data_IF_279715139780
#
_entry.id   IF_279715139780
#
_cell.length_a   1.000
_cell.length_b   1.000
_cell.length_c   1.000
_cell.angle_alpha   90.00
_cell.angle_beta   90.00
_cell.angle_gamma   90.00
#
_symmetry.space_group_name_H-M   'P 1'
#
loop_
_entity.id
_entity.type
_entity.pdbx_description
1 polymer ?
#
# COMPACT_ATOMS: atom_id res chain seq x y z
N UNK A 1 1.07 33.56 -6.07
CA UNK A 1 0.14 32.94 -7.05
C UNK A 1 0.49 33.14 -8.34
N UNK A 2 0.44 32.24 -8.99
CA UNK A 2 0.49 31.42 -10.74
C UNK A 2 -0.63 30.83 -10.88
N UNK A 3 -1.23 32.05 -11.83
CA UNK A 3 -3.09 30.89 -12.53
C UNK A 3 -2.45 30.26 -13.37
N UNK A 4 -2.79 28.95 -13.92
CA UNK A 4 -2.83 28.21 -15.20
C UNK A 4 -1.50 27.50 -15.78
N UNK A 5 -1.14 26.60 -16.49
CA UNK A 5 -2.63 25.77 -17.01
C UNK A 5 -2.90 24.60 -16.78
N UNK A 6 -4.21 24.76 -16.19
CA UNK A 6 -5.21 23.30 -15.53
C UNK A 6 -6.22 22.68 -16.89
N UNK A 7 -5.62 22.46 -18.15
CA UNK A 7 -6.95 22.29 -19.27
C UNK A 7 -6.50 21.00 -19.62
N UNK A 8 -4.71 20.42 -19.69
CA UNK A 8 -4.92 19.42 -20.27
C UNK A 8 -3.77 18.84 -19.94
N UNK A 9 -3.62 18.53 -18.61
CA UNK A 9 -2.84 17.63 -17.87
C UNK A 9 -3.54 16.14 -17.23
N UNK A 10 -2.87 14.62 -16.88
CA UNK A 10 -3.19 13.98 -16.37
C UNK A 10 -4.23 14.05 -15.19
N UNK A 11 -4.83 13.20 -15.45
CA UNK A 11 -6.00 12.67 -14.02
C UNK A 11 -4.53 12.65 -13.16
N UNK A 12 -4.25 13.96 -12.18
CA UNK A 12 -3.16 13.81 -10.81
C UNK A 12 -3.69 12.15 -9.91
N UNK A 13 -2.12 11.77 -10.38
CA UNK A 13 -2.28 10.03 -9.65
C UNK A 13 -3.98 10.49 -8.53
N UNK A 14 -3.83 9.26 -8.50
CA UNK A 14 -5.34 9.18 -7.05
C UNK A 14 -5.21 9.08 -5.75
N UNK A 15 -4.18 9.77 -5.26
CA UNK A 15 -4.01 10.50 -4.19
C UNK A 15 -3.69 11.96 -4.17
N UNK A 16 -5.61 12.05 -3.91
CA UNK A 16 -5.22 13.64 -3.52
C UNK A 16 -4.18 14.27 -3.21
N UNK A 17 -3.81 15.30 -3.75
CA UNK A 17 -2.25 15.91 -2.96
C UNK A 17 -2.99 16.26 -1.76
N UNK A 18 -2.50 15.28 -0.63
CA UNK A 18 -2.80 15.91 0.89
C UNK A 18 -2.26 16.80 1.30
N UNK A 19 -3.16 17.45 1.79
CA UNK A 19 -2.46 19.02 2.43
C UNK A 19 -0.81 18.56 3.32
N UNK A 20 -0.09 19.11 2.58
CA UNK A 20 0.87 19.61 4.33
C UNK A 20 0.76 20.60 5.05
N UNK A 21 0.23 19.93 5.92
CA UNK A 21 0.22 21.04 6.99
C UNK A 21 1.61 21.28 8.33
N UNK A 22 1.59 22.14 8.26
CA UNK A 22 2.73 23.22 9.32
C UNK A 22 1.81 23.65 10.40
N UNK A 23 0.12 23.57 10.49
CA UNK A 23 -1.00 24.17 11.51
C UNK A 23 -2.34 22.90 11.60
N UNK A 24 -2.60 23.11 13.00
CA UNK A 24 -3.73 22.28 13.02
C UNK A 24 -4.63 23.35 13.67
N UNK A 25 -6.23 22.97 13.34
CA UNK A 25 -7.28 23.39 13.99
C UNK A 25 -7.10 22.89 15.55
N UNK A 26 -6.76 23.70 16.12
CA UNK A 26 -6.88 23.41 17.65
C UNK A 26 -6.12 24.67 18.94
N UNK A 27 -6.16 24.57 19.86
CA UNK A 27 -5.42 25.05 21.08
C UNK A 27 -5.27 24.27 21.69
N UNK A 28 -5.93 22.68 22.52
CA UNK A 28 -5.78 22.21 23.24
C UNK A 28 -6.15 20.76 22.81
N UNK A 29 -5.27 20.54 21.76
CA UNK A 29 -5.27 18.38 21.31
C UNK A 29 -4.95 18.09 22.46
N UNK A 30 -5.36 16.52 22.22
CA UNK A 30 -5.43 15.41 23.09
C UNK A 30 -5.61 14.25 22.50
N UNK A 31 -4.97 13.14 22.85
CA UNK A 31 -4.40 11.73 22.27
C UNK A 31 -4.99 10.79 23.14
N UNK A 32 -5.81 9.83 22.57
CA UNK A 32 -6.57 8.93 23.18
C UNK A 32 -5.73 7.18 22.14
N UNK A 33 -6.15 6.20 23.34
CA UNK A 33 -5.31 5.34 23.13
C UNK A 33 -3.52 5.10 23.01
N UNK A 34 -2.82 4.22 23.64
CA UNK A 34 -1.40 4.28 23.11
C UNK A 34 -0.15 6.16 23.04
N UNK A 35 0.62 6.03 23.08
CA UNK A 35 1.85 7.03 22.77
C UNK A 35 1.88 7.31 21.47
N UNK A 36 0.99 8.18 20.61
CA UNK A 36 1.36 8.92 19.72
C UNK A 36 3.23 9.04 19.16
N UNK A 37 3.97 9.40 20.27
CA UNK A 37 5.36 9.78 20.14
C UNK A 37 6.07 8.99 19.20
N UNK A 38 5.70 7.70 19.27
CA UNK A 38 6.71 6.75 18.62
C UNK A 38 6.33 6.87 16.95
N UNK A 39 4.72 7.27 16.80
CA UNK A 39 4.54 7.05 15.69
C UNK A 39 4.46 8.34 14.60
N UNK A 40 4.26 9.73 15.51
CA UNK A 40 4.04 11.24 14.65
C UNK A 40 4.50 11.91 15.44
N UNK A 41 5.93 11.77 15.68
CA UNK A 41 6.48 13.08 16.66
C UNK A 41 6.52 14.14 15.98
N UNK A 42 6.80 14.51 14.83
CA UNK A 42 6.79 15.92 14.03
C UNK A 42 5.35 16.48 13.89
N UNK A 43 4.31 15.75 13.90
CA UNK A 43 3.04 16.23 14.21
C UNK A 43 2.90 16.68 16.29
N UNK A 44 3.55 15.89 17.04
CA UNK A 44 3.04 16.57 18.02
C UNK A 44 4.51 17.81 18.06
N UNK A 45 5.76 17.79 17.55
CA UNK A 45 6.38 18.83 17.95
C UNK A 45 5.58 19.89 17.20
N UNK A 46 5.17 19.58 16.42
CA UNK A 46 4.16 21.36 15.87
C UNK A 46 2.51 21.18 16.41
N UNK A 47 2.40 20.60 16.93
CA UNK A 47 1.23 20.80 18.02
C UNK A 47 1.89 21.41 19.26
N UNK A 48 2.76 21.19 19.78
CA UNK A 48 3.54 22.12 21.02
C UNK A 48 3.79 23.21 20.74
N UNK A 49 4.84 23.51 18.85
CA UNK A 49 5.09 24.56 19.21
C UNK A 49 3.91 25.59 19.15
N UNK A 50 2.12 24.96 18.26
CA UNK A 50 1.27 25.78 18.11
C UNK A 50 0.78 26.06 19.28
N UNK A 51 0.57 25.37 20.63
CA UNK A 51 -0.44 25.24 21.75
C UNK A 51 0.65 25.67 22.89
N UNK A 52 1.98 25.63 22.46
CA UNK A 52 2.87 26.18 23.92
C UNK A 52 2.87 25.04 25.03
N UNK A 53 2.19 23.95 25.12
CA UNK A 53 1.53 22.89 25.86
C UNK A 53 2.55 22.00 25.21
N UNK A 54 2.94 20.78 26.05
CA UNK A 54 2.76 19.20 25.27
C UNK A 54 1.28 18.76 25.01
N UNK A 55 1.30 17.79 24.36
CA UNK A 55 0.03 17.29 23.92
C UNK A 55 -0.20 16.17 25.19
N UNK A 56 -1.54 16.39 25.68
CA UNK A 56 -2.09 15.26 26.94
C UNK A 56 -3.00 14.54 26.47
N UNK A 57 -3.41 13.18 27.27
CA UNK A 57 -4.01 12.41 27.21
C UNK A 57 -5.63 13.43 26.93
N UNK A 58 -6.50 13.12 26.35
CA UNK A 58 -7.26 13.77 25.72
C UNK A 58 -8.88 13.27 27.07
N UNK A 59 -9.26 14.42 27.10
CA UNK A 59 -10.26 14.96 27.82
C UNK A 59 -11.35 16.20 27.44
N UNK A 60 -12.54 15.59 27.95
CA UNK A 60 -13.98 16.78 27.21
C UNK A 60 -13.42 17.83 27.06
N UNK A 61 -12.31 18.96 27.77
CA UNK A 61 -11.60 20.04 27.55
C UNK A 61 -10.95 20.03 26.54
N UNK A 62 -10.30 19.22 25.79
CA UNK A 62 -9.67 19.06 24.70
C UNK A 62 -10.59 19.42 22.87
N UNK A 63 -10.23 20.12 22.33
CA UNK A 63 -11.20 21.03 21.06
C UNK A 63 -10.44 19.85 19.75
N UNK A 64 -9.56 18.74 19.72
CA UNK A 64 -9.07 17.88 19.37
C UNK A 64 -8.76 16.65 19.64
N UNK A 65 -9.22 15.85 18.90
CA UNK A 65 -9.19 13.63 19.44
C UNK A 65 -7.99 13.32 18.41
N UNK A 66 -7.20 13.03 18.96
CA UNK A 66 -5.92 12.25 18.12
C UNK A 66 -6.26 10.35 18.70
N UNK A 67 -6.99 9.78 17.83
CA UNK A 67 -6.75 8.44 17.48
C UNK A 67 -5.60 7.81 16.43
N UNK A 68 -5.14 6.28 17.00
CA UNK A 68 -4.44 5.42 16.27
C UNK A 68 -5.33 5.26 14.77
N UNK A 69 -5.32 5.01 13.96
CA UNK A 69 -5.50 4.38 12.88
C UNK A 69 -6.24 2.93 12.64
N UNK A 70 -7.33 2.72 13.12
CA UNK A 70 -7.79 1.52 13.49
C UNK A 70 -7.77 0.08 12.26
N UNK A 71 -7.77 -0.95 12.32
CA UNK A 71 -7.70 -2.12 11.78
C UNK A 71 -8.50 -2.50 11.10
N UNK A 72 -9.54 -2.26 12.28
CA UNK A 72 -11.23 -2.58 11.79
C UNK A 72 -12.31 -1.59 12.86
N UNK A 73 -13.58 -1.16 12.24
CA UNK A 73 -14.33 -0.05 12.89
C UNK A 73 -14.73 -0.53 14.07
N UNK A 74 -14.65 -1.54 14.70
CA UNK A 74 -14.58 -1.86 15.73
C UNK A 74 -13.61 -1.30 16.68
N UNK A 75 -12.68 -1.09 16.75
CA UNK A 75 -11.44 -0.75 17.18
C UNK A 75 -11.44 0.71 17.82
N UNK A 76 -12.54 1.62 16.95
CA UNK A 76 -13.07 2.71 17.34
C UNK A 76 -13.97 3.32 18.59
N UNK A 77 -13.39 4.35 19.16
CA UNK A 77 -14.14 4.45 20.75
C UNK A 77 -15.41 4.86 20.69
N UNK A 78 -16.10 4.22 19.27
CA UNK A 78 -17.41 4.81 19.24
C UNK A 78 -18.78 6.02 20.39
N UNK A 79 -18.22 5.28 21.66
CA UNK A 79 -18.61 5.92 22.82
C UNK A 79 -18.67 7.10 22.95
N UNK A 80 -16.83 7.51 22.96
CA UNK A 80 -16.74 8.45 22.89
C UNK A 80 -16.84 9.94 21.31
N UNK A 81 -17.01 9.13 20.27
CA UNK A 81 -17.29 9.88 18.93
C UNK A 81 -18.32 10.09 18.99
N UNK A 82 -19.28 8.72 19.29
CA UNK A 82 -21.06 9.79 19.47
C UNK A 82 -21.31 10.70 20.26
N UNK A 83 -20.54 10.94 21.60
CA UNK A 83 -20.89 12.46 22.12
C UNK A 83 -19.97 13.70 21.87
N UNK A 84 -19.26 13.19 20.93
CA UNK A 84 -18.89 14.59 20.38
C UNK A 84 -19.77 15.36 19.30
N UNK A 85 -19.51 16.57 19.36
CA UNK A 85 -20.41 17.51 18.35
C UNK A 85 -19.73 16.96 17.03
N UNK A 86 -21.04 17.05 16.12
CA UNK A 86 -20.90 16.57 14.50
C UNK A 86 -20.06 16.71 13.63
N UNK A 87 -19.20 18.55 13.84
CA UNK A 87 -18.36 18.84 13.53
C UNK A 87 -16.91 18.62 14.41
N UNK A 88 -16.86 18.33 15.50
CA UNK A 88 -15.83 18.19 16.26
C UNK A 88 -14.31 17.51 15.36
N UNK A 89 -13.22 18.28 15.45
CA UNK A 89 -11.62 17.88 14.49
C UNK A 89 -11.34 16.41 15.21
N UNK A 90 -11.38 15.03 14.58
CA UNK A 90 -10.73 14.37 14.87
C UNK A 90 -9.50 13.80 13.61
N UNK A 91 -8.64 13.40 14.58
CA UNK A 91 -7.11 12.86 13.70
C UNK A 91 -6.90 11.71 14.03
N UNK A 92 -6.52 11.09 12.65
CA UNK A 92 -6.31 9.92 12.72
C UNK A 92 -5.22 9.62 12.06
N UNK A 93 -3.99 9.14 13.10
CA UNK A 93 -2.59 8.87 12.69
C UNK A 93 -2.28 7.25 12.59
N UNK A 94 -1.29 7.41 11.64
CA UNK A 94 -1.23 6.16 11.28
C UNK A 94 -0.21 5.12 12.40
N UNK A 95 -0.33 4.24 13.11
CA UNK A 95 0.10 3.54 13.93
C UNK A 95 0.60 1.82 13.70
N UNK A 96 0.17 0.73 14.26
CA UNK A 96 0.29 -0.32 13.44
C UNK A 96 -0.91 -0.69 12.08
N UNK A 97 -1.39 -0.14 11.81
CA UNK A 97 -2.08 -0.20 10.53
C UNK A 97 -1.92 1.21 9.44
N UNK A 98 -1.83 0.77 8.31
CA UNK A 98 -2.00 1.89 7.50
C UNK A 98 -3.04 2.84 7.08
N UNK A 99 -2.87 3.42 6.61
CA UNK A 99 -3.95 4.48 6.08
C UNK A 99 -4.01 5.48 5.21
N UNK A 100 -5.00 5.62 4.23
CA UNK A 100 -5.23 6.19 3.40
C UNK A 100 -4.93 7.97 3.89
N UNK A 101 -4.28 9.10 3.21
CA UNK A 101 -3.65 10.11 4.27
C UNK A 101 -4.85 11.10 3.49
N UNK A 102 -5.60 12.10 4.34
CA UNK A 102 -5.80 13.43 3.73
C UNK A 102 -4.62 15.13 4.05
N UNK A 103 -3.93 14.53 5.37
CA UNK A 103 -2.99 15.45 5.85
C UNK A 103 -1.18 14.68 5.62
N UNK A 104 -0.51 15.47 5.57
CA UNK A 104 1.08 15.17 5.67
C UNK A 104 1.89 16.14 6.53
N UNK A 105 2.50 15.75 7.41
CA UNK A 105 3.76 16.72 7.88
C UNK A 105 5.25 16.07 7.79
N UNK A 106 5.82 16.95 7.45
CA UNK A 106 7.12 16.71 7.36
C UNK A 106 7.59 16.99 8.52
N UNK A 107 9.25 16.72 8.96
CA UNK A 107 9.82 16.88 9.80
C UNK A 107 10.67 18.46 10.02
N UNK A 108 10.39 19.02 8.79
CA UNK A 108 11.48 20.17 8.24
C UNK A 108 12.46 20.42 8.65
N UNK A 109 13.09 19.19 8.87
CA UNK A 109 14.76 19.21 8.63
C UNK A 109 15.12 18.59 7.12
N UNK A 110 15.90 19.66 6.37
CA UNK A 110 16.08 19.03 4.56
C UNK A 110 17.26 18.15 4.94
N UNK A 111 17.32 17.20 6.17
CA UNK A 111 18.76 16.15 6.04
C UNK A 111 17.92 14.78 5.31
N UNK A 112 18.99 14.77 4.22
CA UNK A 112 18.81 13.38 3.46
C UNK A 112 18.94 11.96 3.89
N UNK A 113 19.28 12.44 5.25
CA UNK A 113 19.42 10.92 5.90
C UNK A 113 18.58 10.85 7.10
N UNK A 114 18.18 9.39 6.88
CA UNK A 114 16.47 8.53 7.57
C UNK A 114 17.19 7.39 7.94
N UNK A 115 16.89 7.06 9.69
CA UNK A 115 16.98 6.07 10.13
C UNK A 115 15.46 4.82 9.44
N UNK A 116 16.10 3.84 9.55
CA UNK A 116 15.74 2.50 9.94
C UNK A 116 15.34 1.57 10.34
N UNK A 117 15.96 2.05 11.43
CA UNK A 117 16.01 0.91 12.59
C UNK A 117 14.33 0.46 13.89
N UNK A 118 13.77 1.34 13.31
CA UNK A 118 12.21 0.83 14.02
C UNK A 118 11.04 1.19 12.72
N UNK A 119 9.92 0.62 13.14
CA UNK A 119 9.00 0.25 12.11
C UNK A 119 8.45 1.96 11.95
N UNK A 120 8.25 2.66 12.57
CA UNK A 120 7.75 3.88 12.94
C UNK A 120 8.30 4.87 11.75
N UNK A 121 10.10 4.59 12.06
CA UNK A 121 10.83 5.48 11.18
C UNK A 121 11.15 5.13 9.76
N UNK A 122 11.21 3.79 9.48
CA UNK A 122 11.59 3.19 8.06
C UNK A 122 10.12 3.51 7.68
N UNK A 123 8.51 3.39 7.91
CA UNK A 123 7.59 3.93 7.60
C UNK A 123 7.37 5.61 7.20
N UNK A 124 8.12 6.21 7.89
CA UNK A 124 7.99 7.63 7.57
C UNK A 124 9.22 7.65 6.38
N UNK A 125 10.11 7.18 6.90
CA UNK A 125 11.07 7.32 5.21
C UNK A 125 10.68 7.09 4.14
N UNK A 126 9.97 5.70 4.37
CA UNK A 126 9.16 5.22 2.67
C UNK A 126 8.41 6.17 2.33
N UNK A 127 7.32 7.10 3.31
CA UNK A 127 6.31 8.33 2.98
C UNK A 127 7.16 9.50 1.75
N UNK A 128 8.24 9.29 2.52
CA UNK A 128 9.34 10.61 2.44
C UNK A 128 9.85 10.47 1.35
N UNK A 129 10.23 9.29 0.73
CA UNK A 129 10.59 8.78 -0.73
C UNK A 129 9.42 9.09 -1.94
N UNK A 130 7.90 9.53 -1.57
CA UNK A 130 7.21 9.28 -2.67
C UNK A 130 6.66 10.67 -2.56
N UNK A 131 7.14 11.93 -1.74
CA UNK A 131 6.44 13.34 -0.87
C UNK A 131 7.60 13.73 -0.46
N UNK A 132 7.93 15.30 -0.52
CA UNK A 132 9.33 16.02 -0.07
C UNK A 132 10.19 15.46 -0.77
N UNK A 133 10.35 14.83 -1.88
CA UNK A 133 11.80 14.37 -2.87
C UNK A 133 12.44 13.49 -2.13
N UNK A 134 12.27 12.41 -1.61
CA UNK A 134 13.06 12.04 -0.26
C UNK A 134 13.98 12.97 0.37
N UNK A 135 12.91 14.05 1.02
CA UNK A 135 13.70 14.50 2.12
C UNK A 135 13.17 14.55 3.46
N UNK A 136 13.78 14.32 4.45
CA UNK A 136 13.64 14.09 5.69
C UNK A 136 12.64 13.22 5.96
N UNK A 137 11.83 12.90 7.07
CA UNK A 137 10.84 11.76 7.40
C UNK A 137 9.18 12.83 7.16
N UNK A 138 8.63 11.71 7.06
CA UNK A 138 7.25 12.43 6.56
C UNK A 138 6.04 11.48 7.45
N UNK A 139 5.43 12.18 7.89
CA UNK A 139 4.29 11.18 8.80
C UNK A 139 2.17 11.64 7.65
N UNK A 140 1.88 10.68 7.93
CA UNK A 140 0.64 10.60 7.17
C UNK A 140 -0.52 10.50 7.76
N UNK A 141 -1.61 11.49 8.07
CA UNK A 141 -2.47 11.26 8.49
C UNK A 141 -4.10 12.07 8.07
N UNK A 142 -5.00 11.54 8.66
CA UNK A 142 -6.40 12.24 8.09
C UNK A 142 -7.21 13.03 9.06
N UNK A 143 -7.34 13.85 9.31
CA UNK A 143 -8.17 15.22 9.65
C UNK A 143 -9.29 15.17 9.29
N UNK A 144 -10.38 14.75 9.81
CA UNK A 144 -11.94 14.89 9.91
C UNK A 144 -12.60 15.14 11.03
N UNK A 145 -14.00 15.70 10.58
CA UNK A 145 -15.17 15.70 11.57
C UNK A 145 -15.94 14.55 12.11
N UNK A 146 -15.95 14.37 13.39
CA UNK A 146 -16.23 13.84 14.01
C UNK A 146 -17.79 12.31 13.59
N UNK A 147 -18.43 13.38 13.18
CA UNK A 147 -19.89 12.51 12.11
C UNK A 147 -19.05 11.76 11.02
N UNK A 148 -17.98 12.04 10.49
CA UNK A 148 -17.25 11.15 9.77
C UNK A 148 -16.33 10.27 9.71
N UNK A 149 -15.59 10.33 11.06
CA UNK A 149 -15.29 8.88 11.45
C UNK A 149 -16.38 8.03 11.66
N UNK A 150 -17.23 9.02 12.53
CA UNK A 150 -18.47 7.75 13.05
C UNK A 150 -19.41 7.27 11.30
N UNK A 151 -19.56 7.92 10.89
CA UNK A 151 -19.44 7.67 9.18
C UNK A 151 -18.82 6.40 8.91
N UNK A 152 -17.58 6.64 8.89
CA UNK A 152 -16.94 5.41 8.31
C UNK A 152 -16.90 4.01 8.95
N UNK A 153 -16.63 4.50 10.39
CA UNK A 153 -17.11 3.09 11.07
C UNK A 153 -17.84 2.35 10.83
N UNK A 154 -19.36 3.09 11.33
CA UNK A 154 -20.55 2.86 10.99
C UNK A 154 -21.04 1.53 9.23
N UNK A 155 -20.19 2.12 8.62
CA UNK A 155 -20.25 1.85 6.69
C UNK A 155 -19.69 1.11 6.22
N UNK A 156 -18.34 0.93 7.17
CA UNK A 156 -17.58 -0.07 6.99
C UNK A 156 -18.39 -1.79 7.32
N UNK A 157 -19.37 -2.00 7.36
CA UNK A 157 -20.09 -3.05 7.85
C UNK A 157 -21.45 -3.22 6.40
N UNK A 158 -21.88 -1.99 5.57
CA UNK A 158 -22.58 -1.73 4.88
C UNK A 158 -22.20 -1.53 3.45
N UNK A 159 -21.91 -2.88 2.53
CA UNK A 159 -21.53 -3.20 1.62
C UNK A 159 -21.90 -1.85 0.20
N UNK A 160 -22.87 -1.62 0.52
CA UNK A 160 -23.72 -0.23 -0.73
C UNK A 160 -23.80 0.84 -0.19
N UNK A 161 -22.91 1.42 0.08
CA UNK A 161 -22.91 2.90 0.73
C UNK A 161 -22.07 4.05 -0.02
N UNK A 162 -22.87 5.35 -1.11
CA UNK A 162 -22.66 6.13 -1.52
C UNK A 162 -22.35 7.65 -0.77
N UNK A 163 -21.40 8.66 -0.51
CA UNK A 163 -21.17 9.62 0.20
C UNK A 163 -22.49 10.53 -0.25
N UNK A 164 -22.89 11.49 0.54
CA UNK A 164 -24.03 12.26 0.33
C UNK A 164 -23.17 13.43 -0.28
N UNK A 165 -24.26 14.42 -0.82
CA UNK A 165 -24.02 15.27 -1.89
C UNK A 165 -23.34 16.70 -1.51
N UNK A 166 -22.98 16.56 0.56
CA UNK A 166 -22.93 17.91 0.85
C UNK A 166 -21.07 18.43 0.69
N UNK A 167 -20.23 17.60 0.36
CA UNK A 167 -18.98 17.71 0.48
C UNK A 167 -18.22 18.47 -0.75
N UNK A 168 -17.04 19.27 -0.56
CA UNK A 168 -15.97 19.37 -1.72
C UNK A 168 -16.07 18.45 -2.57
N UNK A 169 -15.43 18.50 -3.59
CA UNK A 169 -15.36 17.70 -4.64
C UNK A 169 -14.20 16.51 -4.13
N UNK A 170 -13.19 17.52 -3.38
CA UNK A 170 -11.87 16.23 -3.04
C UNK A 170 -12.42 15.27 -1.83
N UNK A 171 -13.37 16.47 -1.00
CA UNK A 171 -13.67 15.50 0.08
C UNK A 171 -14.07 14.38 -0.37
N UNK A 172 -15.22 14.35 -0.72
CA UNK A 172 -16.34 13.28 -1.88
C UNK A 172 -14.91 11.71 -2.19
N UNK A 173 -14.24 12.49 -3.04
CA UNK A 173 -13.17 11.61 -3.50
C UNK A 173 -12.39 10.92 -2.70
N UNK A 174 -11.55 11.63 -1.24
CA UNK A 174 -11.21 10.90 -0.20
C UNK A 174 -12.10 9.90 0.39
N UNK A 175 -12.89 10.43 0.98
CA UNK A 175 -14.31 9.36 1.58
C UNK A 175 -14.72 8.24 0.89
N UNK A 176 -15.03 8.32 -0.70
CA UNK A 176 -15.08 7.05 -1.60
C UNK A 176 -13.74 6.18 -1.25
N UNK A 177 -12.42 6.50 -1.43
CA UNK A 177 -11.44 5.54 -1.59
C UNK A 177 -10.79 5.21 -0.11
N UNK A 178 -11.27 5.71 0.88
CA UNK A 178 -11.25 5.59 2.08
C UNK A 178 -12.21 4.24 2.63
N UNK A 179 -13.45 4.24 2.07
CA UNK A 179 -14.43 3.09 2.39
C UNK A 179 -14.61 2.11 1.98
N UNK A 180 -13.77 2.43 0.11
CA UNK A 180 -13.21 1.02 -0.66
C UNK A 180 -12.30 0.60 -0.07
N UNK A 181 -11.30 1.53 0.81
CA UNK A 181 -9.84 0.56 1.31
C UNK A 181 -10.95 -0.54 2.23
N UNK A 182 -11.63 0.43 3.12
CA UNK A 182 -12.46 -0.75 4.22
C UNK A 182 -13.19 -1.61 3.97
N UNK A 183 -13.09 -1.56 2.69
CA UNK A 183 -14.70 -2.98 2.43
C UNK A 183 -13.39 -3.31 1.79
N UNK A 184 -12.51 -3.85 1.48
CA UNK A 184 -11.26 -4.52 0.85
C UNK A 184 -11.08 -5.23 2.27
N UNK A 185 -10.36 -4.27 3.20
CA UNK A 185 -9.84 -4.87 4.40
C UNK A 185 -11.08 -5.79 5.20
N UNK A 186 -12.09 -5.11 4.75
CA UNK A 186 -13.47 -6.13 5.65
C UNK A 186 -13.40 -7.29 4.82
N UNK A 187 -13.70 -7.42 3.25
CA UNK A 187 -13.70 -8.48 2.37
C UNK A 187 -12.44 -9.69 2.63
N UNK A 188 -11.31 -9.42 2.54
CA UNK A 188 -10.08 -10.29 2.85
C UNK A 188 -10.18 -10.56 4.68
N UNK A 189 -10.77 -10.19 5.78
CA UNK A 189 -10.76 -10.53 6.98
C UNK A 189 -11.70 -11.51 7.11
N UNK A 190 -12.98 -11.60 6.21
CA UNK A 190 -13.54 -12.15 6.41
C UNK A 190 -13.42 -13.30 5.72
N UNK A 191 -12.20 -14.38 4.79
CA UNK A 191 -12.30 -15.26 4.46
C UNK A 191 -11.44 -15.82 5.24
N UNK A 192 -10.26 -15.29 6.32
CA UNK A 192 -9.74 -15.76 7.73
C UNK A 192 -11.15 -16.22 8.28
N UNK A 193 -11.97 -15.87 8.72
CA UNK A 193 -12.80 -16.31 9.58
C UNK A 193 -13.24 -17.53 9.36
N UNK A 194 -13.37 -18.08 8.06
CA UNK A 194 -13.96 -19.31 7.41
C UNK A 194 -13.12 -20.19 7.62
N UNK A 195 -11.61 -20.30 7.87
CA UNK A 195 -10.96 -21.20 8.20
C UNK A 195 -10.51 -21.28 9.60
N UNK A 196 -10.89 -20.29 10.88
CA UNK A 196 -11.05 -20.74 12.16
C UNK A 196 -11.89 -21.47 12.53
N UNK A 197 -11.82 -22.44 13.07
CA UNK A 197 -12.91 -23.18 14.16
C UNK A 197 -12.83 -22.03 15.54
N UNK A 198 -14.04 -22.16 15.71
CA UNK A 198 -14.72 -21.49 16.63
C UNK A 198 -13.80 -21.34 18.10
N UNK A 199 -12.60 -20.48 18.62
CA UNK A 199 -11.98 -20.01 19.35
C UNK A 199 -11.46 -18.53 19.29
N UNK A 200 -12.46 -18.21 19.11
CA UNK A 200 -12.15 -16.37 19.28
C UNK A 200 -12.10 -15.55 20.62
N UNK A 201 -11.65 -16.60 21.59
CA UNK A 201 -11.20 -15.01 22.78
C UNK A 201 -10.18 -14.67 22.84
N UNK A 202 -10.04 -13.78 23.33
CA UNK A 202 -8.48 -12.72 23.95
C UNK A 202 -7.65 -11.62 22.52
N UNK A 203 -7.27 -10.61 22.79
CA UNK A 203 -6.87 -9.96 21.55
C UNK A 203 -5.35 -10.37 22.24
N UNK A 204 -5.62 -11.55 21.51
CA UNK A 204 -3.96 -12.05 21.46
C UNK A 204 -3.00 -11.01 19.98
N UNK A 205 -1.70 -10.59 20.49
CA UNK A 205 -1.38 -9.88 19.51
C UNK A 205 -1.22 -10.52 18.12
N UNK A 206 -1.15 -9.28 16.79
CA UNK A 206 -1.11 -10.00 15.92
C UNK A 206 -0.08 -9.87 15.30
N UNK A 207 0.60 -11.09 15.11
CA UNK A 207 1.98 -11.51 14.92
C UNK A 207 1.70 -12.23 13.15
N UNK A 208 2.51 -11.58 12.14
CA UNK A 208 1.96 -12.31 10.64
C UNK A 208 2.63 -13.97 11.29
N UNK A 209 1.90 -14.78 10.57
CA UNK A 209 2.73 -16.50 10.23
C UNK A 209 4.00 -16.23 8.92
N UNK A 210 4.63 -17.35 9.20
CA UNK A 210 6.17 -16.92 8.14
C UNK A 210 5.75 -17.03 6.77
N UNK A 211 5.88 -17.28 5.88
CA UNK A 211 5.86 -17.23 4.80
C UNK A 211 6.58 -18.58 3.97
N UNK A 212 5.96 -19.62 3.81
CA UNK A 212 6.27 -20.87 3.43
C UNK A 212 7.09 -20.76 1.87
N UNK A 213 7.93 -21.78 1.83
CA UNK A 213 8.15 -21.59 0.40
C UNK A 213 7.47 -22.51 -0.40
N UNK A 214 7.64 -22.15 -1.47
CA UNK A 214 7.14 -22.70 -2.94
C UNK A 214 7.45 -22.94 -3.88
N UNK A 215 7.51 -24.22 -4.78
CA UNK A 215 7.95 -24.92 -5.63
C UNK A 215 8.62 -24.38 -7.02
N UNK A 216 6.97 -23.57 -7.22
CA UNK A 216 6.71 -22.82 -8.86
C UNK A 216 6.31 -21.47 -8.45
N UNK A 217 6.76 -20.50 -8.76
CA UNK A 217 6.54 -18.85 -8.47
C UNK A 217 6.08 -17.92 -9.85
N UNK A 218 4.71 -17.91 -10.26
CA UNK A 218 4.84 -17.01 -11.01
C UNK A 218 4.72 -15.48 -10.35
N UNK A 219 5.58 -14.87 -10.48
CA UNK A 219 5.40 -13.14 -10.38
C UNK A 219 4.92 -12.13 -11.33
N UNK A 220 3.99 -11.67 -11.22
CA UNK A 220 3.23 -11.02 -12.47
C UNK A 220 2.25 -9.77 -11.79
N UNK A 221 3.45 -8.86 -12.35
CA UNK A 221 3.36 -7.16 -12.58
C UNK A 221 3.13 -6.50 -13.49
N UNK A 222 2.67 -5.17 -13.17
CA UNK A 222 2.25 -4.72 -13.97
C UNK A 222 3.79 -3.74 -15.19
N UNK A 223 4.20 -2.69 -13.72
CA UNK A 223 5.34 -2.13 -14.62
C UNK A 223 6.56 -2.87 -14.12
N UNK A 224 8.09 -2.26 -15.13
CA UNK A 224 9.02 -2.70 -14.74
C UNK A 224 9.83 -2.16 -13.58
N UNK A 225 9.57 -2.61 -12.53
CA UNK A 225 10.56 -2.68 -11.42
C UNK A 225 9.54 -2.80 -9.97
N UNK A 226 8.28 -2.92 -10.26
CA UNK A 226 6.88 -3.73 -9.00
C UNK A 226 7.94 -5.19 -8.34
N UNK A 227 8.21 -6.13 -9.31
CA UNK A 227 8.70 -7.23 -9.07
C UNK A 227 10.43 -7.11 -8.14
N UNK A 228 10.86 -5.92 -7.94
CA UNK A 228 11.76 -5.57 -7.31
C UNK A 228 11.73 -4.68 -6.05
N UNK A 229 10.23 -4.05 -5.99
CA UNK A 229 10.04 -3.17 -4.85
C UNK A 229 8.73 -3.95 -4.03
N UNK A 230 8.52 -4.98 -4.63
CA UNK A 230 7.66 -5.50 -3.36
C UNK A 230 7.85 -7.03 -3.36
N UNK A 231 8.67 -7.53 -4.25
CA UNK A 231 8.83 -8.84 -4.17
C UNK A 231 10.63 -9.20 -4.75
N UNK A 232 11.43 -8.06 -4.13
CA UNK A 232 12.52 -8.43 -4.39
C UNK A 232 13.25 -9.19 -3.84
N UNK A 233 13.24 -9.17 -2.18
CA UNK A 233 13.51 -10.34 -1.69
C UNK A 233 13.20 -11.49 -1.63
N UNK A 234 11.56 -11.74 -1.54
CA UNK A 234 10.98 -13.39 -1.69
C UNK A 234 11.31 -14.09 -2.98
N UNK A 235 11.53 -13.40 -4.20
CA UNK A 235 12.24 -14.04 -5.59
C UNK A 235 13.63 -14.10 -5.02
N UNK A 236 14.19 -13.74 -4.59
CA UNK A 236 15.86 -13.94 -4.10
C UNK A 236 15.79 -14.89 -3.39
N UNK A 237 14.78 -15.23 -2.40
CA UNK A 237 14.85 -16.44 -1.33
C UNK A 237 13.87 -17.52 -2.09
N UNK A 238 13.37 -17.15 -2.88
CA UNK A 238 12.65 -18.66 -3.96
C UNK A 238 13.54 -19.13 -4.44
N UNK A 239 14.37 -18.24 -5.36
CA UNK A 239 15.64 -18.90 -6.25
C UNK A 239 16.90 -19.29 -5.49
N UNK A 240 17.07 -19.03 -3.85
CA UNK A 240 18.41 -19.91 -3.17
C UNK A 240 17.51 -21.09 -2.87
N UNK A 241 16.02 -21.40 -2.87
CA UNK A 241 15.59 -22.45 -2.15
C UNK A 241 15.03 -23.28 -3.64
N UNK A 242 16.37 -22.63 -4.53
CA UNK A 242 16.25 -23.76 -6.03
C UNK A 242 14.50 -24.06 -6.25
N UNK A 243 13.26 -22.60 -5.97
CA UNK A 243 12.22 -22.16 -6.62
C UNK A 243 11.95 -22.24 -8.35
N UNK A 244 11.81 -22.75 -9.23
CA UNK A 244 11.04 -22.47 -10.57
C UNK A 244 10.65 -20.97 -10.30
N UNK A 245 10.99 -19.81 -10.85
CA UNK A 245 10.62 -18.63 -10.59
C UNK A 245 10.38 -18.37 -12.12
N UNK A 246 9.09 -17.87 -12.68
CA UNK A 246 8.78 -17.15 -14.14
C UNK A 246 8.11 -15.47 -13.45
N UNK A 247 8.50 -14.64 -14.14
CA UNK A 247 8.79 -13.32 -14.18
C UNK A 247 7.94 -12.81 -15.28
N UNK A 248 6.44 -12.03 -15.33
CA UNK A 248 6.01 -11.50 -16.03
C UNK A 248 5.62 -10.43 -15.62
N UNK A 249 5.94 -9.64 -16.62
CA UNK A 249 5.14 -8.10 -16.83
C UNK A 249 4.03 -7.99 -17.70
N UNK A 250 3.45 -7.21 -17.24
CA UNK A 250 2.23 -6.78 -18.37
C UNK A 250 2.17 -5.71 -18.86
N UNK A 251 2.79 -4.61 -18.89
CA UNK A 251 3.05 -3.10 -19.66
C UNK A 251 4.03 -3.19 -20.32
N UNK A 252 4.50 -2.07 -21.22
CA UNK A 252 5.51 -1.94 -22.23
C UNK A 252 6.36 -0.96 -21.38
N UNK A 253 6.12 -0.02 -20.04
CA UNK A 253 6.86 0.60 -19.67
C UNK A 253 7.41 1.88 -20.49
N UNK A 254 6.30 2.37 -21.33
CA UNK A 254 6.63 3.58 -22.36
C UNK A 254 6.63 4.79 -21.26
N UNK A 255 6.29 4.75 -20.35
CA UNK A 255 5.53 6.28 -19.37
C UNK A 255 6.46 6.29 -18.70
N UNK A 256 7.27 5.47 -18.27
CA UNK A 256 8.56 5.55 -16.88
C UNK A 256 9.26 6.72 -17.22
N UNK A 257 9.96 6.85 -18.28
CA UNK A 257 10.70 8.13 -18.52
C UNK A 257 10.11 8.99 -19.07
N UNK A 258 10.07 9.65 -18.49
CA UNK A 258 9.47 11.33 -18.82
C UNK A 258 10.36 12.50 -19.53
N UNK A 259 11.49 12.45 -19.87
CA UNK A 259 12.58 13.10 -20.36
C UNK A 259 12.70 12.85 -21.80
N UNK A 260 12.05 11.60 -22.36
CA UNK A 260 12.46 11.12 -23.60
C UNK A 260 11.25 10.71 -24.44
N UNK A 261 11.30 10.30 -25.34
CA UNK A 261 9.79 9.78 -26.12
C UNK A 261 9.49 8.21 -25.48
N UNK A 262 8.15 7.90 -25.71
CA UNK A 262 7.82 6.67 -25.25
C UNK A 262 8.23 5.36 -25.96
N UNK A 263 8.66 5.46 -26.83
CA UNK A 263 9.42 4.28 -27.94
C UNK A 263 10.93 4.26 -26.98
N UNK A 264 11.56 5.37 -26.52
CA UNK A 264 13.12 5.55 -26.34
C UNK A 264 12.64 4.80 -24.62
N UNK A 265 11.73 5.25 -23.59
CA UNK A 265 11.48 4.61 -22.70
C UNK A 265 11.40 3.32 -22.34
N UNK A 266 10.17 2.83 -23.26
CA UNK A 266 10.56 1.35 -23.44
C UNK A 266 11.44 0.42 -23.82
N UNK A 267 12.62 0.77 -24.29
CA UNK A 267 13.43 0.78 -24.73
C UNK A 267 14.49 0.54 -23.51
N UNK A 268 14.58 1.62 -22.90
CA UNK A 268 15.63 2.13 -21.84
C UNK A 268 15.03 0.87 -20.62
N UNK A 269 13.91 1.47 -20.20
CA UNK A 269 13.10 0.54 -19.06
C UNK A 269 13.05 -1.19 -19.34
N UNK A 270 13.13 -1.75 -20.40
CA UNK A 270 12.85 -2.98 -20.67
C UNK A 270 14.52 -3.40 -20.42
N UNK A 271 15.53 -3.15 -20.74
CA UNK A 271 17.04 -3.56 -20.82
C UNK A 271 17.42 -3.38 -19.09
N UNK A 272 16.41 -2.19 -18.48
CA UNK A 272 16.61 -2.40 -16.62
C UNK A 272 15.77 -3.68 -16.15
N UNK A 273 15.03 -3.65 -16.75
CA UNK A 273 13.75 -5.03 -16.19
C UNK A 273 15.00 -6.55 -16.40
N UNK A 274 15.50 -6.57 -17.62
CA UNK A 274 15.89 -7.43 -18.19
C UNK A 274 17.61 -7.88 -17.17
N UNK A 275 18.09 -6.77 -16.82
CA UNK A 275 19.34 -6.48 -15.81
C UNK A 275 19.13 -6.90 -14.21
N UNK A 276 17.38 -6.42 -14.14
CA UNK A 276 17.31 -6.68 -12.76
C UNK A 276 16.86 -8.09 -12.60
N UNK A 277 16.08 -8.65 -13.47
CA UNK A 277 15.72 -10.16 -13.52
C UNK A 277 17.57 -10.66 -13.46
N UNK A 278 18.04 -10.63 -13.87
CA UNK A 278 19.53 -11.22 -14.11
C UNK A 278 19.79 -11.13 -12.77
N UNK A 279 20.44 -10.13 -11.88
CA UNK A 279 20.84 -10.08 -10.45
C UNK A 279 19.81 -11.01 -9.65
N UNK A 280 18.40 -10.62 -9.79
CA UNK A 280 17.09 -11.63 -8.64
C UNK A 280 17.41 -13.05 -9.10
N UNK A 281 18.36 -13.62 -10.60
CA UNK A 281 18.86 -14.96 -10.87
C UNK A 281 17.54 -15.07 -11.40
N UNK A 282 16.87 -14.64 -12.02
CA UNK A 282 15.59 -15.46 -12.68
C UNK A 282 15.98 -14.91 -14.32
N UNK A 283 16.32 -16.53 -14.58
CA UNK A 283 16.06 -16.56 -16.10
C UNK A 283 14.85 -16.66 -17.54
N UNK A 284 13.70 -16.85 -16.39
CA UNK A 284 12.35 -17.29 -16.98
C UNK A 284 11.28 -16.07 -16.83
N UNK A 285 11.27 -15.27 -18.38
CA UNK A 285 11.17 -13.83 -18.08
C UNK A 285 10.35 -13.63 -19.11
N UNK A 286 8.99 -13.08 -18.90
CA UNK A 286 8.01 -12.64 -20.39
C UNK A 286 7.91 -11.25 -19.79
N UNK A 287 7.32 -10.61 -21.58
CA UNK A 287 7.14 -9.37 -21.49
C UNK A 287 5.44 -9.15 -22.35
N UNK A 288 4.72 -8.91 -21.87
CA UNK A 288 2.92 -8.82 -22.63
C UNK A 288 3.08 -7.44 -23.31
N UNK A 289 3.70 -6.35 -23.22
CA UNK A 289 3.41 -5.27 -23.79
C UNK A 289 2.23 -4.56 -24.02
N UNK A 290 1.29 -4.69 -22.93
CA UNK A 290 0.67 -3.81 -22.91
C UNK A 290 0.56 -2.84 -22.61
N UNK A 291 0.00 -1.21 -23.16
CA UNK A 291 0.34 -0.04 -23.26
C UNK A 291 0.34 0.69 -21.29
N UNK A 292 0.96 1.23 -21.13
CA UNK A 292 1.12 1.31 -20.25
C UNK A 292 0.18 2.32 -19.76
N UNK A 293 -0.46 2.66 -18.59
CA UNK A 293 -1.59 3.70 -18.34
C UNK A 293 -2.64 3.04 -19.28
N UNK A 294 -2.92 1.64 -20.12
CA UNK A 294 -3.63 1.88 -20.45
C UNK A 294 -4.08 -0.21 -20.53
N UNK A 295 -3.73 -0.89 -19.31
CA UNK A 295 -3.98 -2.21 -19.12
C UNK A 295 -5.10 -2.31 -19.01
N UNK A 296 -5.82 -3.34 -19.75
CA UNK A 296 -7.50 -3.76 -19.53
C UNK A 296 -7.84 -5.54 -19.55
N UNK A 297 -8.92 -5.58 -19.23
CA UNK A 297 -8.48 -7.37 -19.45
C UNK A 297 -8.85 -7.90 -21.32
N UNK A 298 -8.66 -6.96 -22.07
CA UNK A 298 -9.49 -7.17 -23.72
C UNK A 298 -7.57 -6.62 -24.04
N UNK A 299 -6.87 -7.46 -24.77
CA UNK A 299 -5.59 -7.47 -25.81
C UNK A 299 -5.15 -8.80 -25.66
N UNK A 300 -3.99 -9.01 -26.61
CA UNK A 300 -3.40 -10.34 -26.54
C UNK A 300 -2.77 -10.54 -25.68
N UNK A 301 -2.30 -9.73 -24.64
CA UNK A 301 -2.12 -9.72 -23.59
C UNK A 301 -2.78 -10.95 -22.78
N UNK A 302 -4.22 -10.78 -22.77
CA UNK A 302 -4.59 -11.39 -21.72
C UNK A 302 -4.89 -13.50 -22.45
N UNK A 303 -4.45 -13.44 -23.70
CA UNK A 303 -4.87 -15.02 -24.16
C UNK A 303 -2.89 -15.09 -23.62
N UNK A 304 -1.94 -14.14 -23.95
CA UNK A 304 -0.46 -14.80 -23.67
C UNK A 304 -0.30 -14.81 -21.82
N UNK A 305 -1.06 -14.24 -20.99
CA UNK A 305 -0.95 -14.32 -20.04
C UNK A 305 -1.53 -15.84 -19.10
N UNK A 306 -3.17 -15.93 -19.61
CA UNK A 306 -3.28 -17.27 -19.84
C UNK A 306 -2.36 -18.51 -20.04
N UNK A 307 -1.66 -18.43 -21.76
CA UNK A 307 -1.11 -19.34 -22.00
C UNK A 307 -0.34 -19.62 -20.79
N UNK A 308 1.13 -18.15 -20.50
CA UNK A 308 1.93 -18.81 -19.48
C UNK A 308 1.84 -19.40 -17.98
N UNK A 309 0.25 -18.91 -17.76
CA UNK A 309 -0.03 -19.67 -16.59
C UNK A 309 -0.73 -21.06 -16.73
N UNK A 310 -1.27 -21.39 -17.84
CA UNK A 310 -1.61 -22.36 -17.73
C UNK A 310 0.02 -23.35 -18.14
N UNK A 311 0.82 -23.13 -19.09
CA UNK A 311 2.12 -23.88 -19.09
C UNK A 311 2.76 -23.87 -18.14
N UNK A 312 2.99 -22.61 -17.10
CA UNK A 312 3.85 -22.91 -15.48
C UNK A 312 3.34 -23.51 -14.75
N UNK A 313 2.16 -23.29 -14.62
CA UNK A 313 1.04 -24.22 -13.49
C UNK A 313 1.57 -23.76 -11.94
N UNK A 314 1.91 -22.67 -11.65
CA UNK A 314 2.40 -22.26 -10.73
C UNK A 314 1.60 -22.79 -9.36
N UNK A 315 1.99 -23.06 -8.12
CA UNK A 315 1.54 -23.49 -6.76
C UNK A 315 1.66 -22.18 -6.22
N UNK A 316 2.39 -21.00 -6.54
CA UNK A 316 2.09 -20.01 -5.75
C UNK A 316 2.15 -18.37 -7.07
N UNK A 317 1.70 -17.25 -6.97
CA UNK A 317 1.20 -16.23 -7.40
C UNK A 317 1.77 -15.08 -6.91
N UNK A 318 2.58 -14.42 -7.17
CA UNK A 318 3.03 -13.24 -6.39
C UNK A 318 2.42 -11.90 -7.41
N UNK A 319 1.71 -11.13 -6.81
CA UNK A 319 1.54 -10.09 -7.90
C UNK A 319 0.49 -8.97 -6.41
N UNK A 320 0.54 -7.35 -7.23
CA UNK A 320 -0.51 -6.12 -6.29
C UNK A 320 -1.25 -6.53 -5.91
N UNK A 321 -1.85 -6.06 -4.51
CA UNK A 321 -3.37 -5.82 -4.63
C UNK A 321 -3.82 -5.09 -5.16
N UNK A 322 -5.68 -4.86 -4.64
CA UNK A 322 -6.24 -4.37 -5.82
C UNK A 322 -6.66 -2.98 -5.11
N UNK A 323 -6.18 -3.09 -3.87
CA UNK A 323 -6.42 -1.40 -3.55
C UNK A 323 -5.22 -0.40 -3.08
N UNK A 324 -4.11 -0.73 -4.51
CA UNK A 324 -3.37 0.45 -4.90
C UNK A 324 -3.97 1.56 -5.29
N UNK A 325 -2.87 2.38 -5.72
CA UNK A 325 -3.21 3.72 -5.98
C UNK A 325 -2.36 4.34 -7.24
N UNK A 326 -2.53 2.61 -8.21
CA UNK A 326 -2.08 2.94 -9.43
C UNK A 326 -2.79 2.35 -9.95
N UNK A 327 -3.52 2.92 -11.53
CA UNK A 327 -4.42 2.16 -12.28
C UNK A 327 -4.29 1.13 -12.72
N UNK A 328 -3.19 0.39 -13.29
CA UNK A 328 -2.26 -0.28 -13.84
C UNK A 328 -2.20 -1.45 -12.96
N UNK A 329 -2.67 -1.36 -11.46
CA UNK A 329 -2.02 -2.16 -10.19
C UNK A 329 -3.42 -2.39 -9.83
N UNK A 330 -4.43 -1.71 -10.33
CA UNK A 330 -5.05 -2.42 -10.43
C UNK A 330 -6.17 -3.00 -11.04
N UNK A 331 -6.02 -2.58 -12.67
CA UNK A 331 -6.26 -3.42 -13.98
C UNK A 331 -5.74 -4.46 -14.04
N UNK A 332 -4.45 -5.19 -13.50
CA UNK A 332 -3.50 -6.10 -13.24
C UNK A 332 -4.48 -7.06 -12.49
N UNK A 333 -5.40 -6.72 -11.98
CA UNK A 333 -6.04 -7.91 -10.63
C UNK A 333 -7.37 -8.25 -12.14
N UNK A 334 -7.85 -7.16 -12.50
CA UNK A 334 -8.63 -7.68 -13.14
C UNK A 334 -8.23 -8.49 -14.29
N UNK A 335 -7.10 -8.66 -14.88
CA UNK A 335 -6.60 -9.00 -16.21
C UNK A 335 -6.20 -10.42 -15.36
N UNK A 336 -5.44 -10.30 -14.09
CA UNK A 336 -4.85 -11.61 -14.16
C UNK A 336 -6.24 -12.62 -13.25
N UNK A 337 -7.02 -12.38 -12.59
CA UNK A 337 -8.66 -13.10 -12.56
C UNK A 337 -8.98 -13.20 -13.79
N UNK A 338 -9.27 -12.96 -14.97
CA UNK A 338 -9.80 -12.85 -15.88
C UNK A 338 -9.00 -13.88 -17.00
N UNK A 339 -7.32 -14.01 -16.44
CA UNK A 339 -6.81 -14.71 -17.86
C UNK A 339 -6.14 -15.96 -16.73
N UNK A 340 -6.58 -16.10 -15.54
CA UNK A 340 -6.41 -17.62 -14.66
C UNK A 340 -7.03 -19.06 -14.98
N UNK A 341 -5.84 -19.73 -15.84
CA UNK A 341 -6.87 -20.85 -16.03
C UNK A 341 -7.69 -21.37 -14.11
N UNK A 342 -8.70 -22.41 -14.44
CA UNK A 342 -9.74 -22.63 -13.97
C UNK A 342 -9.20 -24.02 -13.06
N UNK A 343 -7.55 -24.69 -13.49
CA UNK A 343 -7.14 -25.43 -12.42
C UNK A 343 -6.00 -24.93 -11.41
N UNK A 344 -5.82 -23.55 -11.54
CA UNK A 344 -5.28 -22.33 -10.46
C UNK A 344 -6.23 -22.24 -9.77
N UNK A 345 -7.16 -22.10 -9.58
CA UNK A 345 -8.00 -21.59 -8.48
C UNK A 345 -7.77 -22.08 -6.97
N UNK A 346 -6.75 -23.16 -7.20
CA UNK A 346 -6.28 -23.53 -5.07
C UNK A 346 -4.63 -23.01 -5.18
N UNK A 347 -4.33 -22.47 -6.48
CA UNK A 347 -3.02 -21.56 -6.58
C UNK A 347 -3.11 -20.80 -5.58
N UNK A 348 -1.54 -21.05 -4.66
CA UNK A 348 -1.60 -19.66 -3.58
C UNK A 348 -1.92 -18.45 -4.04
N UNK A 349 -2.28 -17.65 -4.03
CA UNK A 349 -1.91 -15.61 -4.41
C UNK A 349 -1.21 -15.22 -3.32
N UNK A 350 -0.04 -14.57 -3.00
CA UNK A 350 0.81 -13.48 -2.29
C UNK A 350 0.81 -12.61 -2.74
N UNK A 351 -0.07 -11.54 -2.39
CA UNK A 351 -0.39 -10.27 -3.01
C UNK A 351 0.58 -9.24 -1.82
N UNK A 352 1.69 -7.73 -2.62
CA UNK A 352 2.46 -7.31 -1.85
C UNK A 352 1.50 -5.89 -2.67
N UNK A 353 2.43 -4.72 -2.01
CA UNK A 353 1.72 -3.48 -2.13
C UNK A 353 2.87 -2.63 -1.87
N UNK A 354 3.44 -1.17 -2.85
CA UNK A 354 4.10 -0.64 -3.04
C UNK A 354 4.03 0.58 -2.62
N UNK A 355 3.26 1.44 -3.48
CA UNK A 355 2.41 2.66 -3.23
C UNK A 355 1.62 3.12 -2.00
N UNK A 356 1.39 2.03 -1.80
CA UNK A 356 0.53 1.83 -0.21
C UNK A 356 0.91 0.39 0.53
N UNK A 357 1.60 0.26 2.25
CA UNK A 357 1.75 -0.74 2.73
C UNK A 357 0.59 -1.03 2.88
N UNK A 358 0.59 -2.54 3.36
CA UNK A 358 -0.39 -3.54 3.67
C UNK A 358 -1.04 -3.28 4.71
N UNK A 359 -2.22 -3.91 4.88
CA UNK A 359 -3.02 -4.10 6.32
C UNK A 359 -2.80 -4.81 6.65
N UNK A 360 -2.73 -5.21 8.02
CA UNK A 360 -2.37 -5.94 8.80
C UNK A 360 -3.25 -7.14 9.53
N UNK A 361 -3.89 -8.16 8.52
CA UNK A 361 -5.33 -8.74 8.73
C UNK A 361 -4.57 -10.21 9.22
N UNK A 362 -5.07 -10.49 10.19
CA UNK A 362 -4.85 -11.59 11.05
C UNK A 362 -5.38 -12.80 10.39
N UNK A 363 -4.57 -13.91 10.50
CA UNK A 363 -4.66 -15.28 9.54
C UNK A 363 -4.23 -14.97 7.96
N UNK A 364 -4.18 -13.65 7.10
CA UNK A 364 -4.30 -13.63 5.91
C UNK A 364 -3.08 -12.97 5.88
N UNK A 365 -2.14 -11.90 6.75
CA UNK A 365 -1.22 -11.54 6.75
C UNK A 365 0.17 -12.96 6.58
N UNK A 366 1.14 -12.92 5.50
CA UNK A 366 2.30 -13.79 6.09
C UNK A 366 3.15 -12.75 6.18
N UNK A 367 4.65 -13.15 6.33
CA UNK A 367 5.97 -12.42 6.82
C UNK A 367 6.94 -13.08 6.35
N UNK A 368 7.95 -12.36 5.43
CA UNK A 368 8.88 -13.28 5.13
C UNK A 368 10.25 -12.25 6.04
N UNK A 369 10.75 -12.71 6.38
CA UNK A 369 12.21 -12.35 7.27
C UNK A 369 12.89 -12.15 6.41
N UNK A 370 13.73 -10.92 5.51
CA UNK A 370 15.11 -11.48 4.81
C UNK A 370 16.31 -11.02 5.31
N UNK A 371 17.39 -12.11 4.52
CA UNK A 371 18.84 -12.04 5.07
C UNK A 371 19.34 -10.73 4.24
N UNK A 372 20.82 -10.89 5.17
CA UNK A 372 21.65 -9.54 4.70
C UNK A 372 21.93 -9.48 3.25
N UNK A 373 21.59 -11.31 2.24
CA UNK A 373 21.79 -11.82 1.46
C UNK A 373 20.71 -10.92 0.42
N UNK A 374 19.85 -11.54 0.72
CA UNK A 374 18.40 -11.13 -0.09
C UNK A 374 18.04 -10.07 -0.12
N UNK A 375 18.84 -9.29 1.21
CA UNK A 375 18.38 -7.56 0.78
C UNK A 375 19.64 -7.15 -0.17
N UNK A 376 20.49 -7.35 -0.23
CA UNK A 376 21.62 -7.35 -0.81
C UNK A 376 21.57 -7.34 -2.71
N UNK A 377 20.72 -8.06 -2.75
CA UNK A 377 19.94 -8.91 -4.15
C UNK A 377 19.31 -8.05 -4.35
N UNK A 378 18.19 -7.65 -3.80
CA UNK A 378 17.18 -6.46 -4.12
C UNK A 378 17.46 -5.14 -4.29
N UNK A 379 18.35 -5.05 -3.09
CA UNK A 379 19.06 -3.09 -3.88
C UNK A 379 19.49 -3.37 -4.65
N UNK A 380 20.52 -4.69 -5.01
CA UNK A 380 21.06 -4.95 -6.72
C UNK A 380 20.53 -4.21 -7.68
N UNK A 381 19.42 -5.26 -7.54
CA UNK A 381 18.32 -5.58 -8.68
C UNK A 381 16.90 -4.34 -8.97
N UNK A 382 17.37 -3.37 -8.03
CA UNK A 382 16.68 -2.06 -7.53
C UNK A 382 17.89 -0.88 -8.45
N UNK A 383 18.92 -1.03 -7.90
CA UNK A 383 19.78 -0.47 -8.34
C UNK A 383 19.95 -0.01 -9.98
N UNK A 384 19.30 -1.42 -10.95
CA UNK A 384 19.37 -1.68 -12.15
C UNK A 384 18.11 -0.63 -13.13
N UNK A 385 17.17 0.23 -12.27
CA UNK A 385 16.52 0.51 -12.84
C UNK A 385 17.23 2.32 -12.18
N UNK A 386 17.90 2.50 -12.97
CA UNK A 386 18.63 3.93 -13.21
C UNK A 386 18.01 4.57 -13.37
N UNK A 387 16.78 4.94 -14.52
CA UNK A 387 15.96 5.82 -15.05
C UNK A 387 14.90 6.25 -14.59
N UNK A 388 14.77 4.74 -12.92
CA UNK A 388 13.51 5.54 -12.13
C UNK A 388 14.14 6.18 -11.10
N UNK A 389 15.15 5.42 -10.42
CA UNK A 389 15.81 5.97 -9.76
C UNK A 389 16.13 7.72 -9.64
N UNK A 390 16.46 7.82 -10.57
CA UNK A 390 16.27 9.45 -10.88
C UNK A 390 15.25 10.25 -10.26
N UNK A 391 14.20 10.07 -10.34
CA UNK A 391 13.02 10.45 -9.62
C UNK A 391 12.34 9.97 -8.50
N UNK A 392 12.70 8.61 -8.48
CA UNK A 392 11.80 8.12 -6.91
C UNK A 392 12.96 7.11 -6.23
N UNK A 393 13.73 7.72 -4.52
CA UNK A 393 14.38 6.81 -4.39
C UNK A 393 14.28 5.79 -3.70
N UNK A 394 14.42 4.71 -4.76
CA UNK A 394 13.39 3.15 -4.11
C UNK A 394 14.65 2.85 -3.59
N UNK A 395 15.72 2.80 -3.46
CA UNK A 395 16.59 2.56 -1.65
C UNK A 395 15.95 2.70 -0.76
N UNK A 396 15.26 3.90 -0.29
CA UNK A 396 14.48 4.40 1.15
C UNK A 396 12.79 4.23 0.76
N UNK A 397 12.52 3.62 -0.16
CA UNK A 397 10.98 3.08 -0.46
C UNK A 397 10.58 1.54 0.38
N UNK A 398 12.28 0.71 -0.11
CA UNK A 398 12.37 -0.61 0.08
C UNK A 398 12.90 -0.58 1.35
N UNK A 399 13.97 0.16 1.63
CA UNK A 399 14.28 -0.42 3.37
C UNK A 399 13.02 0.38 4.42
N UNK A 400 12.35 1.53 3.94
CA UNK A 400 11.06 1.92 4.63
C UNK A 400 10.49 0.76 4.65
N UNK A 401 9.54 0.05 3.71
CA UNK A 401 8.52 -0.97 3.57
C UNK A 401 9.28 -2.12 4.55
N UNK A 402 10.60 -2.60 4.37
CA UNK A 402 11.27 -3.63 4.73
C UNK A 402 11.07 -2.78 6.86
N UNK A 403 11.63 -2.28 7.07
CA UNK A 403 11.31 -1.82 8.54
C UNK A 403 10.13 -1.51 8.70
N UNK A 404 9.75 -1.52 7.77
CA UNK A 404 8.05 -1.46 8.66
C UNK A 404 7.34 -2.53 9.06
N UNK A 405 7.65 -3.72 7.87
CA UNK A 405 7.42 -5.12 7.63
C UNK A 405 8.12 -5.67 8.63
N UNK A 406 8.81 -5.54 8.79
CA UNK A 406 9.96 -6.11 10.33
C UNK A 406 9.18 -5.81 11.52
N UNK A 407 8.06 -4.92 11.66
CA UNK A 407 8.05 -4.91 12.93
C UNK A 407 7.50 -5.76 14.08
N UNK A 408 7.62 -6.97 13.96
CA UNK A 408 6.74 -8.19 14.25
C UNK A 408 8.27 -9.45 14.26
N UNK A 409 9.35 -8.96 13.48
CA UNK A 409 10.28 -9.68 13.52
C UNK A 409 11.50 -9.10 13.82
N UNK A 410 12.89 -9.49 14.04
CA UNK A 410 14.04 -9.18 14.51
C UNK A 410 14.56 -8.62 13.43
N UNK A 411 14.34 -8.29 12.78
CA UNK A 411 15.18 -7.50 11.41
C UNK A 411 14.20 -6.81 10.17
N UNK A 412 14.31 -7.18 9.10
CA UNK A 412 14.29 -6.44 7.69
C UNK A 412 12.91 -7.53 7.14
N UNK A 413 11.89 -7.44 6.62
CA UNK A 413 10.77 -8.61 6.31
C UNK A 413 9.80 -7.43 5.01
N UNK A 414 9.93 -8.66 4.10
CA UNK A 414 8.53 -8.49 3.39
C UNK A 414 7.35 -8.74 3.86
N UNK A 415 5.96 -8.51 3.90
CA UNK A 415 4.57 -8.99 4.05
C UNK A 415 4.08 -9.28 2.82
N UNK A 416 2.97 -9.95 2.83
CA UNK A 416 2.00 -10.67 2.00
C UNK A 416 0.83 -10.86 2.34
N UNK A 417 -0.69 -10.46 1.73
CA UNK A 417 -1.78 -11.31 1.99
C UNK A 417 -1.73 -12.40 1.38
N UNK A 418 -1.79 -13.46 1.84
CA UNK A 418 -1.78 -14.69 1.54
C UNK A 418 -3.24 -15.76 1.53
N UNK A 419 -3.30 -16.07 0.21
CA UNK A 419 -4.78 -16.97 0.70
C UNK A 419 -4.77 -17.87 -0.80
N UNK A 420 -5.95 -18.74 -1.16
CA UNK A 420 -6.24 -19.58 -2.30
C UNK A 420 -6.82 -18.30 -3.19
N UNK A 421 -6.28 -18.49 -4.13
CA UNK A 421 -7.10 -17.64 -5.58
C UNK A 421 -8.18 -17.44 -5.54
N UNK A 422 -9.46 -18.71 -4.90
CA UNK A 422 -11.02 -18.92 -5.51
C UNK A 422 -10.90 -17.75 -3.87
N UNK A 423 -10.63 -17.42 -3.11
CA UNK A 423 -10.88 -16.64 -1.92
C UNK A 423 -10.62 -15.69 -2.20
N UNK A 424 -9.22 -15.07 -2.55
CA UNK A 424 -8.72 -13.69 -2.64
C UNK A 424 -9.66 -13.50 -4.39
N UNK A 425 -9.97 -14.19 -4.78
CA UNK A 425 -11.24 -13.45 -6.09
C UNK A 425 -12.64 -13.07 -5.66
N UNK A 426 -13.16 -14.38 -4.67
CA UNK A 426 -14.11 -13.69 -3.82
C UNK A 426 -14.16 -12.42 -2.91
N UNK A 427 -13.00 -12.41 -2.51
CA UNK A 427 -12.84 -10.71 -1.25
C UNK A 427 -12.71 -9.61 -2.53
N UNK A 428 -12.22 -10.00 -3.56
CA UNK A 428 -12.53 -8.78 -4.58
C UNK A 428 -13.44 -8.55 -5.38
N UNK A 429 -14.12 -9.85 -5.41
CA UNK A 429 -15.98 -9.24 -5.68
C UNK A 429 -16.72 -8.82 -4.64
N UNK A 430 -16.61 -9.38 -3.70
CA UNK A 430 -17.21 -8.76 -2.51
C UNK A 430 -17.36 -7.11 -2.07
N UNK A 431 -15.85 -6.89 -1.82
CA UNK A 431 -15.52 -5.45 -1.77
C UNK A 431 -15.84 -4.89 -2.84
N UNK A 432 -17.00 -5.24 -3.92
CA UNK A 432 -17.12 -3.79 -5.12
C UNK A 432 -16.02 -3.76 -5.78
N UNK A 433 -14.58 -4.10 -5.99
CA UNK A 433 -13.37 -3.54 -6.77
C UNK A 433 -13.76 -4.17 -8.26
N UNK A 434 -14.43 -5.13 -8.48
CA UNK A 434 -14.79 -5.80 -9.69
C UNK A 434 -15.60 -4.79 -10.74
N UNK A 435 -16.23 -4.00 -10.12
CA UNK A 435 -17.20 -3.26 -10.57
C UNK A 435 -16.94 -1.63 -10.65
N UNK A 436 -14.97 -0.82 -10.04
CA UNK A 436 -14.79 0.12 -9.67
C UNK A 436 -14.55 0.90 -10.61
N UNK A 437 -15.28 2.66 -10.80
CA UNK A 437 -15.03 3.14 -11.89
C UNK A 437 -14.28 4.67 -11.71
N UNK A 438 -14.13 4.56 -10.25
CA UNK A 438 -13.08 5.60 -10.13
C UNK A 438 -11.83 5.47 -10.36
N UNK A 439 -10.90 4.40 -11.05
CA UNK A 439 -9.81 4.41 -11.84
C UNK A 439 -9.62 4.66 -13.21
N UNK A 440 -10.89 5.01 -14.12
CA UNK A 440 -10.73 5.08 -15.45
C UNK A 440 -11.07 6.86 -15.78
#
# INVERSE_FOLDING_TARGET
MRFFPLILRRPDNLLSVPAVADRFPTQRPGFLQGDPALWVPSTLATLERQTQQPVLPWSPQCDLLMLPSPALASELPLEVLDGLPADYPVLLYEAQQPLFPNVLVGDGNQSQSVDFKTASSGLRAYRSAFRHLGIGETEALVLLPASRVRYLARLAFRFESKPSPGPSLQNRRFLTLALDYHRSVAALSAQSSQNQSHNASSATMFTPRQLQPASRVAVVVPHFDDECLAFGGAIATAVAAGSEVRLIWLTDGSRGVSTVSHEESAKIRHQEAMRAAEILGVSDVHFLEAPETKLTTRGPWASQLTQLLDEFQPTRIHSLWWAENNVDHYESNRLLRSAMPPSLSCCEMAVGGVWSPLPLLAGVTQSLALTAETVAIQKRALAAHASQIKEVDYSRVSAGLQAWNGRFSNGPAENYLVMPAHQYWQAFVQSGASKRWLLA
#
